data_IF_523911621002
#
_entry.id   IF_523911621002
#
_cell.length_a   1.000
_cell.length_b   1.000
_cell.length_c   1.000
_cell.angle_alpha   90.00
_cell.angle_beta   90.00
_cell.angle_gamma   90.00
#
_symmetry.space_group_name_H-M   'P 1'
#
loop_
_entity.id
_entity.type
_entity.pdbx_description
1 polymer ?
#
# COMPACT_ATOMS: atom_id res chain seq x y z
N UNK A 1 -2.88 2.94 -32.11
CA UNK A 1 -4.16 3.87 -32.25
C UNK A 1 -5.19 2.89 -30.43
N UNK A 2 -5.47 3.96 -30.07
CA UNK A 2 -6.57 3.43 -28.49
C UNK A 2 -7.56 3.15 -28.52
N UNK A 3 -7.47 2.24 -28.09
CA UNK A 3 -8.98 1.62 -27.47
C UNK A 3 -9.88 2.40 -26.57
N UNK A 4 -11.03 2.83 -26.79
CA UNK A 4 -11.87 3.18 -25.84
C UNK A 4 -12.92 2.58 -25.20
N UNK A 5 -13.01 2.51 -23.86
CA UNK A 5 -13.84 1.67 -23.35
C UNK A 5 -15.43 2.42 -23.63
N UNK A 6 -16.71 1.64 -23.11
CA UNK A 6 -17.78 1.43 -23.97
C UNK A 6 -18.59 3.28 -23.58
N UNK A 7 -17.92 4.16 -22.80
CA UNK A 7 -18.39 5.45 -22.71
C UNK A 7 -16.93 6.30 -23.20
N UNK A 8 -16.41 6.04 -23.53
CA UNK A 8 -15.80 6.97 -24.89
C UNK A 8 -13.94 7.57 -23.26
N UNK A 9 -14.08 7.45 -22.47
CA UNK A 9 -13.17 7.33 -21.62
C UNK A 9 -11.96 6.72 -21.84
N UNK A 10 -10.84 7.56 -21.66
CA UNK A 10 -9.46 6.41 -21.28
C UNK A 10 -9.76 5.75 -19.99
N UNK A 11 -8.63 4.61 -19.35
CA UNK A 11 -8.52 3.60 -18.37
C UNK A 11 -7.39 4.14 -17.49
N UNK A 12 -7.28 5.00 -16.13
CA UNK A 12 -6.67 5.44 -15.70
C UNK A 12 -5.79 5.15 -14.46
N UNK A 13 -6.35 4.00 -13.92
CA UNK A 13 -5.32 3.31 -13.06
C UNK A 13 -4.01 3.33 -12.80
N UNK A 14 -3.50 4.21 -13.14
CA UNK A 14 -1.57 3.96 -13.48
C UNK A 14 -0.91 5.41 -13.15
N UNK A 15 -1.09 6.17 -11.72
CA UNK A 15 -0.14 7.16 -11.10
C UNK A 15 0.99 7.19 -10.58
N UNK A 16 1.55 5.67 -10.70
CA UNK A 16 3.07 5.48 -10.71
C UNK A 16 3.62 4.88 -11.89
N UNK A 17 3.28 4.99 -12.62
CA UNK A 17 3.99 4.15 -13.77
C UNK A 17 4.45 4.63 -15.10
N UNK A 18 6.02 5.04 -14.75
CA UNK A 18 6.83 5.21 -15.98
C UNK A 18 7.26 4.41 -16.67
N UNK A 19 6.38 3.45 -16.99
CA UNK A 19 6.50 3.36 -18.34
C UNK A 19 5.93 2.75 -19.44
N UNK A 20 6.22 2.71 -20.37
CA UNK A 20 5.48 2.76 -21.84
C UNK A 20 4.41 1.58 -21.32
N UNK A 21 2.80 1.87 -21.63
CA UNK A 21 1.72 0.78 -22.23
C UNK A 21 1.75 0.88 -23.28
N UNK A 22 2.05 -0.88 -24.25
CA UNK A 22 0.93 -0.92 -25.51
C UNK A 22 -0.13 -1.61 -24.96
N UNK A 23 -1.53 -0.93 -25.62
CA UNK A 23 -2.54 -1.25 -25.12
C UNK A 23 -3.07 -2.71 -25.60
N UNK A 24 -3.46 -3.59 -24.75
CA UNK A 24 -4.05 -5.17 -25.26
C UNK A 24 -4.07 -6.11 -24.45
N UNK A 25 -3.04 -5.45 -23.26
CA UNK A 25 -2.95 -6.66 -22.21
C UNK A 25 -3.65 -6.43 -20.68
N UNK A 26 -3.97 -7.80 -19.96
CA UNK A 26 -4.60 -8.25 -19.14
C UNK A 26 -3.80 -8.05 -17.09
N UNK A 27 -4.67 -8.07 -16.88
CA UNK A 27 -4.08 -7.76 -15.26
C UNK A 27 -2.98 -8.59 -14.44
N UNK A 28 -2.89 -9.56 -15.26
CA UNK A 28 -1.35 -10.34 -14.91
C UNK A 28 -0.15 -9.40 -15.43
N UNK A 29 -0.55 -8.53 -16.34
CA UNK A 29 0.94 -8.34 -17.23
C UNK A 29 0.97 -6.61 -16.84
N UNK A 30 0.16 -6.06 -15.95
CA UNK A 30 -0.31 -4.83 -15.13
C UNK A 30 0.42 -4.84 -14.08
N UNK A 31 0.44 -6.11 -13.05
CA UNK A 31 0.98 -6.61 -12.32
C UNK A 31 2.68 -6.74 -11.93
N UNK A 32 2.60 -7.58 -13.40
CA UNK A 32 4.31 -7.26 -13.23
C UNK A 32 5.07 -6.79 -14.16
N UNK A 33 4.13 -5.66 -14.57
CA UNK A 33 4.79 -4.14 -14.70
C UNK A 33 4.97 -3.30 -13.77
N UNK A 34 4.33 -3.09 -12.79
CA UNK A 34 4.12 -2.56 -11.27
C UNK A 34 5.53 -2.88 -10.62
N UNK A 35 5.61 -4.54 -10.39
CA UNK A 35 6.46 -4.83 -9.57
C UNK A 35 8.03 -5.20 -10.48
N UNK A 36 8.27 -4.91 -11.42
CA UNK A 36 9.53 -4.54 -12.42
C UNK A 36 10.03 -2.92 -12.16
N UNK A 37 9.18 -2.16 -12.01
CA UNK A 37 8.70 -0.68 -11.35
C UNK A 37 9.51 -0.71 -10.78
N UNK A 38 8.80 -1.29 -9.19
CA UNK A 38 9.46 -1.34 -8.04
C UNK A 38 10.95 -1.71 -8.18
N UNK A 39 11.14 -2.91 -8.77
CA UNK A 39 12.51 -3.06 -8.39
C UNK A 39 13.80 -1.94 -8.89
N UNK A 40 13.69 -1.34 -10.28
CA UNK A 40 13.93 -0.32 -10.51
C UNK A 40 14.31 0.61 -10.07
N UNK A 41 13.35 1.67 -9.42
CA UNK A 41 13.33 2.82 -8.52
C UNK A 41 13.69 1.99 -7.20
N UNK A 42 13.48 0.68 -6.63
CA UNK A 42 14.25 0.90 -5.83
C UNK A 42 16.04 0.42 -5.43
N UNK A 43 16.40 0.43 -6.73
CA UNK A 43 17.78 -0.16 -7.17
C UNK A 43 18.60 1.76 -7.27
N UNK A 44 17.63 2.34 -8.07
CA UNK A 44 17.75 3.79 -8.32
C UNK A 44 17.87 4.56 -6.79
N UNK A 45 17.25 4.57 -5.50
CA UNK A 45 17.23 4.69 -4.05
C UNK A 45 17.89 4.33 -3.61
N UNK A 46 18.43 3.54 -3.48
CA UNK A 46 19.74 2.53 -2.71
C UNK A 46 20.74 2.95 -3.37
N UNK A 47 21.15 3.31 -4.62
CA UNK A 47 22.55 3.88 -4.90
C UNK A 47 22.74 5.19 -4.90
N UNK A 48 21.69 5.95 -5.08
CA UNK A 48 21.64 7.65 -4.53
C UNK A 48 21.48 7.85 -3.09
N UNK A 49 20.99 7.09 -2.42
CA UNK A 49 21.41 7.21 -0.72
C UNK A 49 21.22 5.91 -0.48
N UNK A 50 22.56 5.20 -0.48
CA UNK A 50 22.76 3.59 0.39
C UNK A 50 22.59 3.22 1.82
N UNK A 51 23.06 4.33 2.75
CA UNK A 51 22.46 4.38 3.95
C UNK A 51 21.32 4.79 4.56
N UNK A 52 20.50 5.27 3.81
CA UNK A 52 19.05 5.33 4.01
C UNK A 52 18.25 4.32 4.67
N UNK A 53 17.81 4.66 6.00
CA UNK A 53 16.99 3.73 6.55
C UNK A 53 15.26 4.67 6.01
N UNK A 54 15.05 3.83 5.01
CA UNK A 54 13.41 3.90 4.92
C UNK A 54 12.53 3.46 5.12
N UNK A 55 11.01 3.52 5.29
CA UNK A 55 10.15 2.39 5.08
C UNK A 55 9.09 2.68 4.29
N UNK A 56 8.71 1.66 4.10
CA UNK A 56 7.81 1.43 2.49
C UNK A 56 6.52 1.27 3.00
N UNK A 57 5.85 2.09 2.24
CA UNK A 57 4.14 2.00 3.12
C UNK A 57 3.65 1.78 1.43
N UNK A 58 3.16 0.64 1.16
CA UNK A 58 2.77 -0.35 0.16
C UNK A 58 1.71 -1.23 0.09
N UNK A 59 0.75 -0.60 -1.33
CA UNK A 59 -0.39 -1.41 -0.91
C UNK A 59 -0.41 -3.17 -1.64
N UNK A 60 -1.62 -3.91 -1.31
CA UNK A 60 -1.72 -5.39 -1.00
C UNK A 60 -1.02 -5.99 -2.26
N UNK A 61 -1.20 -5.50 -3.15
CA UNK A 61 -0.27 -6.03 -4.99
C UNK A 61 1.36 -6.02 -4.68
N UNK A 62 1.51 -5.78 -3.68
CA UNK A 62 3.25 -5.67 -3.42
C UNK A 62 3.25 -6.68 -2.18
N UNK A 63 2.54 -7.27 -1.62
CA UNK A 63 2.35 -8.47 -0.90
C UNK A 63 3.16 -9.41 -1.35
N UNK A 64 4.44 -9.63 -2.19
CA UNK A 64 4.72 -10.81 -2.51
C UNK A 64 6.00 -10.86 -2.14
N UNK A 65 6.58 -12.19 -2.37
CA UNK A 65 7.93 -12.65 -2.68
C UNK A 65 9.36 -12.07 -2.38
N UNK A 66 8.90 -11.95 -3.51
CA UNK A 66 10.32 -11.38 -4.51
C UNK A 66 10.62 -9.45 -3.80
N UNK A 67 9.31 -9.23 -3.79
CA UNK A 67 9.17 -7.61 -2.82
C UNK A 67 9.73 -8.04 -1.40
N UNK A 68 9.52 -8.58 -1.18
CA UNK A 68 9.08 -8.28 0.83
C UNK A 68 10.72 -8.97 0.54
N UNK A 69 11.68 -9.68 -0.17
CA UNK A 69 13.54 -10.66 0.10
C UNK A 69 13.81 -9.35 -0.98
N UNK A 70 13.81 -8.45 -1.60
CA UNK A 70 14.17 -6.72 -1.68
C UNK A 70 14.23 -5.68 -1.21
N UNK A 71 13.09 -5.85 -0.04
CA UNK A 71 13.34 -4.60 0.91
C UNK A 71 14.19 -5.75 2.22
N UNK A 72 14.17 -7.01 2.67
CA UNK A 72 15.22 -6.97 3.89
C UNK A 72 16.70 -7.14 2.61
N UNK A 73 16.57 -7.17 1.78
CA UNK A 73 17.98 -7.65 1.13
C UNK A 73 18.85 -5.46 1.44
N UNK A 74 17.71 -4.49 0.94
CA UNK A 74 17.99 -3.46 0.95
C UNK A 74 17.86 -3.03 2.67
N UNK A 75 18.01 -3.40 3.55
CA UNK A 75 17.45 -3.61 4.83
C UNK A 75 16.74 -2.14 5.14
N UNK A 76 15.66 -2.41 4.47
CA UNK A 76 14.48 -1.57 4.79
C UNK A 76 13.25 -1.85 5.11
N UNK A 77 12.85 -1.58 6.38
CA UNK A 77 10.91 -1.70 6.88
C UNK A 77 10.14 -1.62 5.60
N UNK A 78 9.22 -1.93 5.96
CA UNK A 78 8.19 -1.82 5.18
C UNK A 78 6.70 -2.25 6.22
N UNK A 79 5.79 -1.41 5.78
CA UNK A 79 4.15 -1.74 6.15
C UNK A 79 3.64 -2.14 4.54
N UNK A 80 2.96 -3.55 4.60
CA UNK A 80 2.42 -3.71 3.18
C UNK A 80 0.79 -4.04 3.51
N UNK A 81 -0.28 -3.73 3.04
CA UNK A 81 -1.67 -3.69 3.19
C UNK A 81 -1.76 -5.58 2.44
N UNK A 82 -2.63 -6.52 3.52
CA UNK A 82 -2.50 -7.48 3.34
C UNK A 82 -4.47 -7.38 3.40
N UNK A 83 -4.24 -7.82 1.94
CA UNK A 83 -5.81 -7.78 1.56
C UNK A 83 -6.45 -9.58 2.08
N UNK A 84 -7.53 -9.83 2.27
CA UNK A 84 -8.30 -11.02 2.98
C UNK A 84 -7.87 -12.33 1.67
N UNK A 85 -8.22 -11.81 0.10
CA UNK A 85 -8.06 -12.93 -0.65
C UNK A 85 -6.81 -13.22 -1.08
N UNK A 86 -5.67 -12.52 -0.36
CA UNK A 86 -3.90 -12.65 -0.83
C UNK A 86 -3.59 -13.59 0.38
N UNK A 87 -2.40 -14.02 0.05
CA UNK A 87 -1.28 -14.85 1.11
C UNK A 87 -2.33 -15.96 1.74
N UNK A 88 -3.22 -16.79 0.91
CA UNK A 88 -3.85 -17.50 2.31
C UNK A 88 -3.30 -18.48 3.32
N UNK A 89 -1.58 -18.74 3.08
CA UNK A 89 -1.12 -19.99 3.76
C UNK A 89 -0.97 -18.75 4.95
N UNK A 90 -0.40 -17.26 5.00
CA UNK A 90 -0.13 -16.61 5.91
C UNK A 90 -1.62 -16.29 6.98
N UNK A 91 -2.49 -16.15 6.31
CA UNK A 91 -3.77 -15.96 6.98
C UNK A 91 -3.85 -17.26 7.74
N UNK A 92 -3.99 -18.32 7.24
CA UNK A 92 -4.41 -19.76 7.73
C UNK A 92 -3.09 -19.71 9.02
N UNK A 93 -1.74 -19.19 9.37
CA UNK A 93 -0.97 -19.47 10.10
C UNK A 93 -1.02 -18.39 11.13
N UNK A 94 -1.61 -16.99 10.54
CA UNK A 94 -2.06 -16.06 11.33
C UNK A 94 -3.26 -16.10 12.14
N UNK A 95 -4.54 -16.92 11.92
CA UNK A 95 -5.72 -17.83 12.69
C UNK A 95 -5.30 -18.53 13.47
N UNK A 96 -4.45 -19.29 13.29
CA UNK A 96 -3.91 -20.98 14.41
C UNK A 96 -3.53 -20.12 15.45
N UNK A 97 -1.99 -19.36 15.14
CA UNK A 97 -1.55 -18.54 15.88
C UNK A 97 -2.16 -17.66 16.99
N UNK A 98 -2.71 -16.68 16.22
CA UNK A 98 -3.61 -15.55 17.01
C UNK A 98 -4.51 -16.53 18.46
N UNK A 99 -4.57 -17.26 17.97
CA UNK A 99 -5.27 -18.13 19.41
C UNK A 99 -4.23 -18.37 20.19
N UNK A 100 -3.29 -18.75 20.11
CA UNK A 100 -2.34 -18.84 20.90
C UNK A 100 -1.55 -17.73 21.64
N UNK A 101 -1.76 -16.38 20.72
CA UNK A 101 -0.82 -15.64 21.21
C UNK A 101 -1.74 -14.35 21.76
N UNK A 102 -2.61 -14.70 22.67
CA UNK A 102 -3.70 -13.69 23.30
C UNK A 102 -3.38 -12.39 23.73
N UNK A 103 -2.27 -12.76 24.35
CA UNK A 103 -1.90 -11.18 24.85
C UNK A 103 -1.27 -9.93 23.31
N UNK A 104 -1.36 -10.79 22.81
CA UNK A 104 -0.69 -9.65 21.62
C UNK A 104 -1.66 -9.20 20.56
N UNK A 105 -2.15 -8.01 21.84
CA UNK A 105 -3.52 -7.14 21.30
C UNK A 105 -3.49 -6.04 22.02
N UNK A 106 -4.24 -5.15 21.27
CA UNK A 106 -4.29 -3.74 21.80
C UNK A 106 -5.54 -2.81 21.49
N UNK A 107 -6.07 -2.08 22.78
CA UNK A 107 -6.76 -1.35 22.68
C UNK A 107 -6.58 -0.07 22.93
N UNK A 108 -7.24 0.91 21.34
CA UNK A 108 -7.06 1.91 22.20
C UNK A 108 -8.06 3.04 21.22
N UNK A 109 -8.19 4.56 22.04
CA UNK A 109 -9.41 5.72 20.74
C UNK A 109 -8.23 6.23 20.23
N UNK A 110 -8.41 6.85 18.98
CA UNK A 110 -7.94 7.64 18.14
C UNK A 110 -8.67 8.06 16.93
N UNK A 111 -8.67 9.64 17.67
CA UNK A 111 -9.81 10.27 17.31
C UNK A 111 -11.39 9.98 17.64
N UNK A 112 -12.29 9.76 16.81
CA UNK A 112 -13.68 9.26 16.98
C UNK A 112 -13.83 7.61 16.84
N UNK A 113 -12.62 7.24 16.42
CA UNK A 113 -12.36 5.93 16.18
C UNK A 113 -12.13 4.67 17.33
N UNK A 114 -12.44 3.78 17.97
CA UNK A 114 -12.21 3.09 18.59
C UNK A 114 -11.63 1.62 17.84
N UNK A 115 -10.01 1.40 18.17
CA UNK A 115 -9.32 0.65 17.62
C UNK A 115 -9.41 -0.60 18.35
N UNK A 116 -8.93 -1.94 17.59
CA UNK A 116 -8.45 -2.96 18.32
C UNK A 116 -7.60 -3.77 17.62
N UNK A 117 -6.59 -3.55 17.64
CA UNK A 117 -5.28 -4.11 17.05
C UNK A 117 -5.02 -5.92 17.55
N UNK A 118 -4.71 -6.52 16.97
CA UNK A 118 -4.24 -8.09 16.55
C UNK A 118 -3.52 -8.30 16.29
N UNK A 119 -1.81 -9.01 16.42
CA UNK A 119 -1.03 -9.36 15.70
C UNK A 119 -0.32 -10.46 16.20
N UNK A 120 0.41 -11.39 15.37
CA UNK A 120 1.13 -12.14 15.36
C UNK A 120 2.33 -12.36 14.49
N UNK A 121 3.81 -12.67 15.30
CA UNK A 121 4.76 -12.33 15.00
C UNK A 121 5.55 -13.78 14.07
N UNK A 122 6.64 -13.48 13.14
CA UNK A 122 6.90 -14.70 12.62
C UNK A 122 6.25 -15.73 12.45
N UNK A 123 5.45 -15.24 11.66
CA UNK A 123 4.94 -16.40 10.30
C UNK A 123 6.14 -16.44 9.45
N UNK A 124 5.68 -17.91 8.79
CA UNK A 124 7.05 -18.45 7.55
C UNK A 124 6.07 -18.11 6.61
N UNK A 125 6.65 -17.13 5.64
CA UNK A 125 5.56 -17.04 4.26
C UNK A 125 6.68 -17.40 3.27
N UNK A 126 6.30 -18.89 2.66
CA UNK A 126 7.00 -19.57 2.01
C UNK A 126 6.51 -18.76 -0.16
N UNK A 127 7.44 -18.77 -0.72
CA UNK A 127 7.24 -18.28 -2.30
C UNK A 127 8.32 -18.84 -3.16
N UNK A 128 8.17 -19.05 -4.22
CA UNK A 128 8.88 -19.14 -5.36
C UNK A 128 8.46 -20.79 -5.57
N UNK A 129 9.03 -21.22 -6.98
CA UNK A 129 8.82 -22.16 -7.26
C UNK A 129 9.07 -23.42 -6.67
N UNK A 130 8.20 -24.51 -6.18
CA UNK A 130 8.14 -25.05 -5.03
C UNK A 130 8.35 -25.31 -3.80
N UNK A 131 7.88 -23.77 -3.31
CA UNK A 131 7.93 -23.28 -2.11
C UNK A 131 9.91 -23.21 -1.35
N UNK A 132 10.56 -22.87 -1.99
CA UNK A 132 11.85 -23.19 -1.85
C UNK A 132 12.51 -22.13 -1.03
N UNK A 133 11.89 -20.92 -1.53
CA UNK A 133 12.03 -19.75 -0.45
C UNK A 133 11.28 -19.68 0.70
N UNK A 134 11.72 -18.98 1.59
CA UNK A 134 10.41 -18.38 2.63
C UNK A 134 11.01 -17.21 3.06
N UNK A 135 10.30 -16.65 4.09
CA UNK A 135 10.37 -15.42 4.84
C UNK A 135 9.73 -14.99 5.78
N UNK A 136 10.50 -14.63 7.39
CA UNK A 136 9.53 -14.16 8.25
C UNK A 136 9.20 -13.33 8.14
N UNK A 137 7.88 -12.93 8.65
CA UNK A 137 6.89 -12.05 8.18
C UNK A 137 6.28 -11.65 9.83
N UNK A 138 5.34 -10.25 9.86
CA UNK A 138 4.69 -10.06 11.03
C UNK A 138 3.32 -9.55 10.29
N UNK A 139 2.24 -10.08 11.14
CA UNK A 139 0.73 -9.26 10.31
C UNK A 139 -0.21 -9.08 11.47
N UNK A 140 -0.42 -7.96 11.51
CA UNK A 140 -1.67 -7.09 12.62
C UNK A 140 -2.62 -7.07 11.62
N UNK A 141 -3.92 -7.35 12.54
CA UNK A 141 -5.54 -6.69 11.82
C UNK A 141 -5.49 -5.63 13.00
N UNK A 142 -6.30 -4.74 12.74
CA UNK A 142 -6.90 -3.28 13.42
C UNK A 142 -8.13 -3.75 12.82
N UNK A 143 -9.28 -3.56 13.96
CA UNK A 143 -10.70 -3.68 13.49
C UNK A 143 -10.87 -2.43 14.60
N UNK A 144 -11.87 -1.42 13.72
CA UNK A 144 -12.24 -0.08 13.65
C UNK A 144 -13.51 -0.07 14.05
N UNK A 145 -14.35 0.48 14.93
CA UNK A 145 -15.43 1.16 15.40
C UNK A 145 -15.53 2.59 15.25
N UNK A 146 -16.37 3.32 14.95
CA UNK A 146 -17.09 4.77 15.04
C UNK A 146 -18.37 4.62 14.93
N UNK A 147 -18.76 6.01 15.42
CA UNK A 147 -20.51 6.42 14.86
C UNK A 147 -20.39 7.83 14.00
N UNK A 148 -21.43 7.50 13.26
CA UNK A 148 -21.42 8.14 12.14
C UNK A 148 -22.72 8.67 11.90
N UNK A 149 -23.56 9.92 11.50
CA UNK A 149 -24.91 10.07 11.22
C UNK A 149 -24.70 9.08 9.80
N UNK A 150 -25.77 8.96 9.62
CA UNK A 150 -26.64 8.58 8.09
C UNK A 150 -27.27 9.24 7.61
N UNK A 151 -26.69 9.88 6.47
CA UNK A 151 -27.11 11.02 5.63
C UNK A 151 -28.33 10.58 4.98
N UNK A 152 -29.22 9.51 4.84
CA UNK A 152 -30.39 9.10 4.95
C UNK A 152 -31.57 9.20 6.04
N UNK A 153 -31.16 8.75 6.41
CA UNK A 153 -31.96 8.46 7.81
C UNK A 153 -31.82 9.76 8.81
N UNK A 154 -30.74 10.23 8.59
CA UNK A 154 -30.10 11.29 10.09
C UNK A 154 -29.64 10.92 11.49
N UNK A 155 -30.25 9.31 11.83
CA UNK A 155 -29.38 8.11 12.69
C UNK A 155 -27.86 8.80 12.92
N UNK A 156 -27.81 7.98 14.20
CA UNK A 156 -26.69 7.71 14.75
C UNK A 156 -26.55 6.53 14.23
N UNK A 157 -25.50 6.05 13.31
CA UNK A 157 -25.19 4.80 13.38
C UNK A 157 -23.88 4.01 13.50
N UNK A 158 -23.16 3.04 13.82
CA UNK A 158 -21.90 2.69 14.36
C UNK A 158 -21.63 1.42 13.26
N UNK A 159 -20.35 2.35 12.80
CA UNK A 159 -19.56 1.58 11.30
C UNK A 159 -18.52 0.91 12.25
N UNK A 160 -18.06 0.04 11.24
CA UNK A 160 -16.72 -0.81 11.15
C UNK A 160 -15.98 -0.48 10.08
N UNK A 161 -14.73 -1.07 10.61
CA UNK A 161 -13.92 -1.26 9.31
C UNK A 161 -12.56 -2.27 9.80
N UNK A 162 -12.07 -2.79 8.83
CA UNK A 162 -11.10 -4.34 8.69
C UNK A 162 -9.82 -3.20 7.96
N UNK A 163 -8.65 -2.98 8.69
CA UNK A 163 -7.33 -2.70 7.79
C UNK A 163 -6.33 -4.38 8.40
N UNK A 164 -5.43 -4.69 7.63
CA UNK A 164 -4.43 -5.24 7.83
C UNK A 164 -3.13 -5.31 7.14
N UNK A 165 -2.37 -5.54 7.73
CA UNK A 165 -1.05 -5.16 7.64
C UNK A 165 0.35 -6.69 7.39
N UNK A 166 0.89 -6.61 6.95
CA UNK A 166 2.69 -7.19 6.50
C UNK A 166 3.14 -6.14 6.89
N UNK A 167 4.60 -6.58 8.36
CA UNK A 167 5.16 -5.45 8.78
C UNK A 167 6.34 -6.07 8.64
N UNK A 168 7.61 -5.59 8.54
CA UNK A 168 8.89 -6.17 7.95
C UNK A 168 9.45 -6.10 9.42
N UNK A 169 8.95 -5.34 11.14
CA UNK A 169 9.50 -5.84 11.95
C UNK A 169 8.42 -6.68 13.45
N UNK A 170 8.83 -6.85 14.39
CA UNK A 170 8.21 -7.78 15.39
C UNK A 170 7.56 -7.00 16.09
N UNK A 171 5.57 -6.62 16.13
CA UNK A 171 4.76 -5.81 16.43
C UNK A 171 4.46 -5.76 17.68
N UNK A 172 4.54 -5.55 19.15
CA UNK A 172 4.11 -5.04 20.40
C UNK A 172 3.46 -3.80 20.73
N UNK A 173 3.23 -3.85 21.86
CA UNK A 173 1.89 -2.72 22.61
C UNK A 173 2.90 -1.68 22.15
N UNK A 174 4.10 -1.38 22.13
CA UNK A 174 5.32 0.11 22.16
C UNK A 174 4.87 0.44 20.63
N UNK A 175 5.13 -0.38 19.88
CA UNK A 175 5.38 -0.24 18.14
C UNK A 175 3.83 -0.21 17.30
N UNK A 176 3.19 -0.85 17.76
CA UNK A 176 2.01 -1.31 16.75
C UNK A 176 0.78 0.13 16.97
N UNK A 177 0.80 1.20 17.36
CA UNK A 177 0.13 2.42 17.57
C UNK A 177 1.00 3.00 15.98
N UNK A 178 2.24 3.03 16.03
CA UNK A 178 3.40 4.12 15.24
C UNK A 178 3.32 3.71 14.36
N UNK A 179 3.65 1.91 13.74
CA UNK A 179 3.69 1.45 12.54
C UNK A 179 2.25 1.34 12.39
N UNK A 180 0.88 1.26 12.48
CA UNK A 180 0.25 1.51 11.83
C UNK A 180 -0.82 2.25 11.80
N UNK A 181 -0.74 3.35 12.64
CA UNK A 181 -1.39 4.40 12.61
C UNK A 181 -0.57 5.74 11.67
N UNK A 182 0.90 6.25 12.32
CA UNK A 182 1.36 7.07 11.78
C UNK A 182 2.20 6.76 10.49
N UNK A 183 2.18 4.86 9.99
CA UNK A 183 2.96 4.59 9.13
C UNK A 183 2.00 4.12 8.17
N UNK A 184 1.27 2.67 8.29
CA UNK A 184 0.48 2.36 7.28
C UNK A 184 -0.65 2.97 6.98
N UNK A 185 -1.42 3.69 7.71
CA UNK A 185 -2.16 4.40 7.17
C UNK A 185 -2.25 5.82 6.76
N UNK A 186 -1.13 6.38 7.08
CA UNK A 186 -0.21 7.35 6.23
C UNK A 186 -0.21 7.19 4.68
N UNK A 187 -0.71 5.97 4.23
CA UNK A 187 -0.41 6.04 2.55
C UNK A 187 -1.80 6.33 2.09
N UNK A 188 -3.20 6.52 3.29
CA UNK A 188 -4.30 7.26 2.97
C UNK A 188 -3.72 9.09 2.43
N UNK A 189 -3.15 9.63 3.25
CA UNK A 189 -1.99 10.78 3.36
C UNK A 189 -1.67 11.21 1.61
N UNK A 190 -1.14 9.97 0.68
CA UNK A 190 -0.27 10.35 -0.26
C UNK A 190 -1.78 10.07 -1.35
N UNK A 191 -2.54 9.69 -1.38
CA UNK A 191 -3.81 9.52 -1.80
C UNK A 191 -4.53 10.71 -2.16
N UNK A 192 -4.66 11.70 -0.81
CA UNK A 192 -4.85 12.58 -0.01
C UNK A 192 -4.07 13.79 -1.77
N UNK A 193 -2.75 13.96 -1.76
CA UNK A 193 -1.89 14.77 -1.92
C UNK A 193 -2.39 14.34 -3.47
N UNK A 194 -2.58 13.12 -3.99
CA UNK A 194 -2.49 12.96 -5.28
C UNK A 194 -4.12 13.64 -5.81
N UNK A 195 -5.08 13.67 -5.16
CA UNK A 195 -6.52 14.37 -4.75
C UNK A 195 -6.16 15.94 -5.59
N UNK A 196 -5.17 16.44 -4.49
CA UNK A 196 -5.18 17.71 -4.59
C UNK A 196 -4.24 18.32 -6.19
N UNK A 197 -3.37 17.26 -6.30
CA UNK A 197 -2.18 17.57 -7.57
C UNK A 197 -3.55 17.36 -8.82
N UNK A 198 -4.81 16.27 -9.06
CA UNK A 198 -5.72 16.25 -9.48
C UNK A 198 -6.71 17.76 -10.01
N UNK A 199 -6.89 17.41 -8.80
CA UNK A 199 -8.44 18.33 -8.65
C UNK A 199 -8.59 19.59 -7.84
N UNK A 200 -7.53 20.09 -7.35
CA UNK A 200 -7.49 21.32 -6.36
C UNK A 200 -6.27 22.47 -6.91
N UNK A 201 -6.57 22.48 -8.34
CA UNK A 201 -5.66 23.81 -8.51
C UNK A 201 -4.64 23.57 -9.60
N UNK A 202 -3.91 21.91 -9.54
CA UNK A 202 -3.24 21.82 -10.41
C UNK A 202 -3.25 20.91 -11.91
N UNK A 203 -4.86 20.43 -11.76
CA UNK A 203 -5.02 20.27 -13.24
C UNK A 203 -4.46 19.15 -13.88
N UNK A 204 -4.06 17.96 -13.24
CA UNK A 204 -3.45 17.13 -13.94
C UNK A 204 -3.30 16.28 -14.91
N UNK A 205 -4.83 16.19 -15.06
CA UNK A 205 -5.86 15.97 -16.11
C UNK A 205 -5.78 16.64 -17.69
N UNK A 206 -6.09 17.84 -17.56
CA UNK A 206 -5.61 18.66 -18.65
C UNK A 206 -4.19 18.43 -19.48
N UNK A 207 -4.15 18.15 -20.87
CA UNK A 207 -2.52 18.23 -21.74
C UNK A 207 -2.49 19.95 -21.72
N UNK A 208 -1.59 20.18 -21.08
CA UNK A 208 -0.59 21.44 -21.20
C UNK A 208 0.22 21.60 -22.47
N UNK A 209 0.51 20.33 -22.43
CA UNK A 209 1.55 20.10 -23.72
C UNK A 209 1.05 18.95 -24.82
N UNK A 210 1.07 19.26 -25.97
CA UNK A 210 1.46 17.96 -26.70
C UNK A 210 2.34 17.15 -27.16
N UNK A 211 3.31 17.90 -26.89
CA UNK A 211 5.14 17.15 -26.82
C UNK A 211 5.03 16.35 -25.33
N UNK A 212 5.26 14.88 -25.64
CA UNK A 212 5.63 14.31 -24.23
C UNK A 212 6.51 14.61 -23.01
N UNK A 213 7.97 14.72 -24.14
CA UNK A 213 8.40 15.71 -23.27
C UNK A 213 8.67 16.90 -22.15
N UNK A 214 7.73 17.43 -23.12
CA UNK A 214 7.10 19.30 -22.45
C UNK A 214 6.48 18.49 -21.12
N UNK A 215 5.16 17.97 -21.65
CA UNK A 215 4.27 17.23 -20.30
C UNK A 215 4.64 16.93 -19.78
N UNK A 216 5.95 16.14 -19.50
CA UNK A 216 6.97 15.22 -18.44
C UNK A 216 7.50 16.08 -17.79
N UNK A 217 8.23 17.69 -18.52
CA UNK A 217 8.51 18.90 -17.88
C UNK A 217 7.68 19.83 -16.71
N UNK A 218 6.48 20.33 -17.90
CA UNK A 218 5.68 21.12 -16.97
C UNK A 218 5.13 20.05 -15.61
N UNK A 219 4.96 19.08 -15.66
CA UNK A 219 4.22 18.11 -14.49
C UNK A 219 5.73 17.58 -13.34
N UNK A 220 6.91 17.84 -13.45
CA UNK A 220 8.03 17.65 -12.73
C UNK A 220 8.00 19.47 -11.97
N UNK A 221 7.61 20.65 -12.88
CA UNK A 221 7.98 22.01 -12.49
C UNK A 221 6.57 22.02 -11.54
N UNK A 222 5.21 21.28 -11.70
CA UNK A 222 3.93 21.82 -10.99
C UNK A 222 4.37 20.95 -9.47
N UNK A 223 5.28 19.68 -9.68
CA UNK A 223 5.32 19.13 -8.64
C UNK A 223 6.40 19.49 -7.74
N UNK A 224 7.06 20.16 -7.74
CA UNK A 224 7.79 21.13 -7.04
C UNK A 224 7.43 22.35 -6.77
N UNK A 225 6.69 22.85 -7.65
CA UNK A 225 5.55 24.10 -6.34
C UNK A 225 4.23 23.97 -5.98
N UNK A 226 4.54 22.39 -5.87
CA UNK A 226 3.35 22.34 -4.93
C UNK A 226 3.62 21.32 -3.83
N UNK A 227 4.85 21.62 -3.23
CA UNK A 227 5.31 21.31 -1.36
C UNK A 227 5.18 22.51 -1.02
#
# INVERSE_FOLDING_TARGET
>A
MAAFDQNGWPDWAGILKFLEYQQGDGEQRKQDCESKAFHRLAARIKQAFPRLRVMLLLDGLYANGPILERCRGDHWDFMIVLKDGSLPSVWQEYHSLAHEQQDNRMQQHWGERRQHFQWVNAIRYEYGPNAKKAIDIHVVVCREQWEALDPDSLEIVTKHSKHAWISSRPLNRLNVHTRCNLGARYRWGIEGAFLVEKHQGYAYEHAFAKNWNAMKGDHYLMRLGST
#
